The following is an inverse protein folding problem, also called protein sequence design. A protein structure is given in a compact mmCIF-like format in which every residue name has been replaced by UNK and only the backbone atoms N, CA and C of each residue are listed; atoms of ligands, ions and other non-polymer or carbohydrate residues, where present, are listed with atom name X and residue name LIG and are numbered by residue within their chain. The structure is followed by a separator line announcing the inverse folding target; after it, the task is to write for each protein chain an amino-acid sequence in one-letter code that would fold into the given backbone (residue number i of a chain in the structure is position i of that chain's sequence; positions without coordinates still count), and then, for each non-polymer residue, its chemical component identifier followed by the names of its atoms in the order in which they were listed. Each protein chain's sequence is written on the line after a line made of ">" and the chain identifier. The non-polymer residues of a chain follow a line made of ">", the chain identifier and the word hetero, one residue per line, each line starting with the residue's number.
data_IF_874810880331
#
_entry.id   IF_874810880331
#
_cell.length_a   1.000
_cell.length_b   1.000
_cell.length_c   1.000
_cell.angle_alpha   90.00
_cell.angle_beta   90.00
_cell.angle_gamma   90.00
#
_symmetry.space_group_name_H-M   'P 1'
#
loop_
_entity.id
_entity.type
_entity.pdbx_description
1 polymer ?
#
# COMPACT_ATOMS: atom_id res chain seq x y z
N UNK A 1 -9.04 -19.11 43.32
CA UNK A 1 -10.38 -18.97 42.21
C UNK A 1 -10.25 -17.40 41.96
N UNK A 2 -9.45 -17.43 40.72
CA UNK A 2 -9.52 -15.85 40.08
C UNK A 2 -10.38 -15.76 38.56
N UNK A 3 -11.19 -14.71 39.03
CA UNK A 3 -11.47 -13.70 38.43
C UNK A 3 -11.79 -14.19 36.88
N UNK A 4 -13.37 -13.70 36.88
CA UNK A 4 -14.47 -13.91 35.26
C UNK A 4 -13.77 -13.27 33.78
N UNK A 5 -13.18 -13.82 33.09
CA UNK A 5 -13.92 -13.30 31.57
C UNK A 5 -14.43 -11.88 31.38
N UNK A 6 -14.23 -10.93 31.61
CA UNK A 6 -15.27 -9.64 31.54
C UNK A 6 -14.92 -9.73 30.08
N UNK A 7 -16.48 -9.97 29.27
CA UNK A 7 -17.31 -9.58 28.36
C UNK A 7 -16.42 -8.89 27.23
N UNK A 8 -16.11 -10.17 26.34
CA UNK A 8 -15.14 -9.69 24.85
C UNK A 8 -15.61 -8.52 24.43
N UNK A 9 -14.57 -7.47 24.19
CA UNK A 9 -14.42 -6.38 23.14
C UNK A 9 -15.86 -5.23 22.55
N UNK A 10 -15.27 -4.16 23.01
CA UNK A 10 -16.22 -2.73 22.89
C UNK A 10 -15.92 -2.75 21.62
N UNK A 11 -16.74 -3.22 20.70
CA UNK A 11 -17.26 -2.31 19.50
C UNK A 11 -16.81 -1.67 18.26
N UNK A 12 -15.58 -1.60 18.15
CA UNK A 12 -14.70 -1.00 17.58
C UNK A 12 -14.95 -0.60 15.99
N UNK A 13 -15.50 0.58 15.45
CA UNK A 13 -15.42 0.24 13.47
C UNK A 13 -14.88 -0.46 12.68
N UNK A 14 -15.18 -0.74 11.46
CA UNK A 14 -14.12 -1.22 10.23
C UNK A 14 -13.46 -0.16 9.47
N UNK A 15 -13.87 1.31 9.41
CA UNK A 15 -12.46 1.99 9.30
C UNK A 15 -11.59 2.20 10.11
N UNK A 16 -12.17 1.07 11.06
CA UNK A 16 -10.93 0.54 12.31
C UNK A 16 -11.00 -0.83 12.39
N UNK A 17 -11.29 -1.37 11.22
CA UNK A 17 -11.38 -3.02 11.07
C UNK A 17 -11.28 -3.58 9.55
N UNK A 18 -11.84 -3.24 8.72
CA UNK A 18 -12.32 -3.17 7.04
C UNK A 18 -13.90 -3.88 6.68
N UNK A 19 -14.98 -3.03 6.10
CA UNK A 19 -16.21 -3.87 5.63
C UNK A 19 -16.23 -3.64 4.02
N UNK A 20 -16.02 -4.71 3.19
CA UNK A 20 -16.27 -4.58 1.81
C UNK A 20 -18.19 -4.20 1.80
N UNK A 21 -18.22 -2.89 0.59
CA UNK A 21 -19.25 -3.03 -0.46
C UNK A 21 -20.63 -2.54 -0.14
N UNK A 22 -20.57 -1.09 -0.54
CA UNK A 22 -22.19 -0.15 -0.61
C UNK A 22 -21.47 0.58 -1.26
N UNK A 23 -22.22 0.13 -2.95
CA UNK A 23 -22.25 1.85 -3.48
C UNK A 23 -22.54 3.31 -3.64
N UNK A 24 -22.06 4.23 -3.98
CA UNK A 24 -22.28 5.44 -3.41
C UNK A 24 -24.20 5.67 -4.18
N UNK A 25 -24.97 5.87 -2.51
CA UNK A 25 -25.52 6.78 -2.82
C UNK A 25 -25.49 8.28 -3.02
N UNK A 26 -26.19 9.38 -3.34
CA UNK A 26 -25.82 10.61 -3.61
C UNK A 26 -26.55 11.18 -2.37
N UNK A 27 -25.45 12.35 -2.11
CA UNK A 27 -25.85 13.51 -1.41
C UNK A 27 -26.39 13.89 -0.02
N UNK A 28 -25.16 14.33 0.86
CA UNK A 28 -25.08 14.98 1.87
C UNK A 28 -24.08 15.92 1.80
N UNK A 29 -24.85 17.52 2.06
CA UNK A 29 -24.34 18.68 1.67
C UNK A 29 -22.61 19.02 1.50
N UNK A 30 -22.34 19.72 1.43
CA UNK A 30 -21.23 20.06 1.46
C UNK A 30 -20.96 21.27 2.29
N UNK A 31 -20.35 20.77 3.58
CA UNK A 31 -19.56 21.58 4.68
C UNK A 31 -17.92 21.85 3.74
N UNK A 32 -17.06 23.20 4.44
CA UNK A 32 -15.96 23.37 3.79
C UNK A 32 -15.35 21.66 3.71
N UNK A 33 -15.51 20.93 2.39
CA UNK A 33 -14.61 19.91 2.54
C UNK A 33 -13.56 19.95 1.90
N UNK A 34 -12.24 19.61 3.03
CA UNK A 34 -10.72 19.49 3.11
C UNK A 34 -10.76 18.87 1.45
N UNK A 35 -10.28 19.26 0.78
CA UNK A 35 -10.61 17.78 -0.31
C UNK A 35 -9.70 16.50 0.53
N UNK A 36 -10.36 15.66 0.28
CA UNK A 36 -10.38 14.51 0.92
C UNK A 36 -8.89 14.16 -0.16
N UNK A 37 -7.75 14.04 0.31
CA UNK A 37 -6.36 13.92 -0.06
C UNK A 37 -6.30 12.82 -0.70
N UNK A 38 -6.67 12.21 -1.69
CA UNK A 38 -6.93 10.82 -2.50
C UNK A 38 -5.13 10.34 -2.60
N UNK A 39 -5.22 8.79 -1.41
CA UNK A 39 -4.43 7.83 -1.31
C UNK A 39 -3.74 7.88 -2.85
N UNK A 40 -2.36 8.09 -2.81
CA UNK A 40 -1.36 8.43 -3.69
C UNK A 40 -1.23 6.77 -4.42
N UNK A 41 -1.10 6.31 -3.95
CA UNK A 41 -0.85 4.60 -3.70
C UNK A 41 -1.17 4.06 -4.84
N UNK A 42 -0.91 3.35 -6.03
CA UNK A 42 -0.80 2.81 -7.08
C UNK A 42 0.16 1.03 -7.09
N UNK A 43 -1.18 0.30 -7.96
CA UNK A 43 -0.32 -1.43 -7.79
C UNK A 43 0.59 -0.82 -8.83
N UNK A 44 1.98 -1.62 -9.44
CA UNK A 44 2.16 -1.17 -9.76
C UNK A 44 3.32 -2.86 -10.08
N UNK A 45 4.06 -2.76 -11.45
CA UNK A 45 5.05 -4.17 -11.96
C UNK A 45 6.54 -3.17 -11.58
N UNK A 46 6.85 -3.83 -10.98
CA UNK A 46 8.68 -3.56 -10.65
C UNK A 46 9.42 -4.73 -11.37
N UNK A 47 10.11 -3.87 -12.31
CA UNK A 47 11.15 -4.84 -13.52
C UNK A 47 12.23 -5.30 -13.08
N UNK A 48 12.84 -4.91 -12.37
CA UNK A 48 14.36 -5.21 -11.78
C UNK A 48 14.35 -4.91 -10.08
N UNK A 49 13.20 -6.02 -9.82
CA UNK A 49 13.86 -6.64 -8.23
C UNK A 49 14.78 -7.32 -7.71
N UNK A 50 14.86 -6.60 -6.34
CA UNK A 50 16.24 -7.22 -5.71
C UNK A 50 16.66 -8.43 -5.65
N UNK A 51 15.57 -9.07 -6.06
CA UNK A 51 15.89 -10.90 -6.11
C UNK A 51 16.34 -11.25 -7.50
N UNK A 52 16.59 -10.81 -8.40
CA UNK A 52 16.98 -10.69 -9.79
C UNK A 52 16.71 -12.02 -10.65
N UNK A 53 15.93 -12.24 -10.18
CA UNK A 53 15.13 -13.57 -10.57
C UNK A 53 14.66 -12.93 -12.44
N UNK A 54 14.99 -11.94 -12.65
CA UNK A 54 14.07 -11.62 -14.20
C UNK A 54 12.86 -11.44 -14.59
N UNK A 55 12.49 -11.64 -13.45
CA UNK A 55 10.82 -11.80 -13.27
C UNK A 55 10.39 -10.28 -12.55
N UNK A 56 9.38 -9.91 -12.97
CA UNK A 56 8.71 -8.53 -12.57
C UNK A 56 7.60 -8.48 -11.08
N UNK A 57 8.06 -8.42 -10.35
CA UNK A 57 7.22 -7.97 -9.13
C UNK A 57 6.14 -7.18 -8.94
N UNK A 58 5.11 -7.91 -8.35
CA UNK A 58 4.22 -7.05 -8.26
C UNK A 58 4.07 -6.03 -6.38
N UNK A 59 4.20 -4.61 -6.99
CA UNK A 59 4.71 -3.60 -5.76
C UNK A 59 3.05 -2.34 -5.56
N UNK A 60 3.13 -1.83 -4.23
CA UNK A 60 2.71 -0.88 -3.91
C UNK A 60 3.39 0.51 -4.07
N UNK A 61 3.45 1.49 -5.45
CA UNK A 61 3.97 2.55 -5.20
C UNK A 61 3.46 3.66 -4.76
N UNK A 62 4.01 3.99 -3.78
CA UNK A 62 3.79 5.01 -2.46
C UNK A 62 3.39 6.50 -2.10
N UNK A 63 4.86 6.77 -3.33
CA UNK A 63 5.49 8.47 -2.76
C UNK A 63 6.56 7.98 -4.03
N UNK A 64 6.39 9.79 -5.01
CA UNK A 64 7.22 10.24 -6.03
C UNK A 64 8.07 10.88 -5.68
N UNK A 65 9.53 11.31 -6.00
CA UNK A 65 10.39 12.55 -5.92
C UNK A 65 11.46 12.27 -7.10
N UNK A 66 11.72 13.59 -7.04
CA UNK A 66 12.46 14.36 -8.33
C UNK A 66 13.71 14.09 -7.97
N UNK A 67 14.75 13.54 -8.88
CA UNK A 67 16.62 13.62 -8.41
C UNK A 67 16.92 14.68 -9.97
N UNK A 68 18.31 14.42 -9.76
CA UNK A 68 18.71 14.63 -10.99
C UNK A 68 18.61 14.17 -12.29
N UNK A 69 18.81 12.78 -11.88
CA UNK A 69 18.64 11.93 -13.02
C UNK A 69 17.39 11.22 -13.77
N UNK A 70 15.96 12.15 -12.75
CA UNK A 70 14.73 11.95 -13.29
C UNK A 70 13.96 11.95 -12.14
N UNK A 71 12.91 10.93 -12.16
CA UNK A 71 11.65 10.77 -11.32
C UNK A 71 12.23 9.31 -10.52
N UNK A 72 12.25 9.39 -9.23
CA UNK A 72 11.64 8.13 -8.63
C UNK A 72 10.98 7.77 -8.48
N UNK A 73 9.82 6.70 -7.72
CA UNK A 73 9.09 6.11 -7.22
C UNK A 73 9.63 5.10 -5.79
N UNK A 74 9.13 5.45 -4.58
CA UNK A 74 9.17 4.71 -3.60
C UNK A 74 8.21 3.82 -3.65
N UNK A 75 8.78 2.30 -3.59
CA UNK A 75 7.83 0.85 -4.10
C UNK A 75 8.12 0.22 -2.58
N UNK A 76 7.17 -0.49 -2.25
CA UNK A 76 6.95 -1.59 -1.06
C UNK A 76 6.43 -2.72 -2.30
N UNK A 77 7.35 -4.10 -2.11
CA UNK A 77 7.32 -5.09 -2.80
C UNK A 77 7.83 -6.48 -2.05
N UNK A 78 7.09 -7.31 -2.51
CA UNK A 78 7.95 -8.68 -1.86
C UNK A 78 9.05 -9.39 -2.69
N UNK A 79 9.95 -9.90 -1.88
CA UNK A 79 11.07 -10.56 -2.76
C UNK A 79 11.80 -11.07 -2.25
N UNK A 80 12.75 -12.72 -2.67
CA UNK A 80 13.28 -13.61 -1.99
C UNK A 80 14.95 -13.07 -1.89
N UNK A 81 15.16 -12.19 -1.00
CA UNK A 81 16.75 -11.55 -0.26
C UNK A 81 17.44 -12.40 0.21
N UNK A 82 16.55 -13.44 0.69
CA UNK A 82 17.74 -14.43 0.92
C UNK A 82 17.25 -15.85 0.38
N UNK A 83 18.40 -16.83 0.12
CA UNK A 83 17.87 -18.06 -0.61
C UNK A 83 16.59 -18.87 -0.11
N UNK A 84 16.32 -19.07 1.62
CA UNK A 84 15.16 -19.53 1.97
C UNK A 84 13.53 -18.73 2.10
N UNK A 85 14.21 -16.73 2.13
CA UNK A 85 12.89 -16.40 2.89
C UNK A 85 12.75 -15.08 1.67
N UNK A 86 11.14 -14.70 2.04
CA UNK A 86 10.52 -13.70 1.64
C UNK A 86 10.86 -12.85 2.73
N UNK A 87 10.96 -11.79 1.68
CA UNK A 87 10.82 -10.40 3.17
C UNK A 87 9.94 -9.45 1.75
N UNK A 88 9.33 -8.40 2.46
CA UNK A 88 9.25 -7.00 1.95
C UNK A 88 10.59 -6.06 1.98
N UNK A 89 10.56 -5.60 0.89
CA UNK A 89 11.52 -4.68 0.43
C UNK A 89 10.76 -3.29 -0.06
N UNK A 90 11.76 -2.20 0.84
CA UNK A 90 11.24 -0.41 0.51
C UNK A 90 12.28 0.08 -0.36
N UNK A 91 11.70 0.35 -1.54
CA UNK A 91 12.83 1.20 -2.19
C UNK A 91 12.59 2.51 -2.86
N UNK A 92 13.40 3.07 -3.57
CA UNK A 92 13.37 3.82 -4.46
C UNK A 92 13.95 3.70 -5.72
N UNK A 93 13.20 3.77 -6.90
CA UNK A 93 13.26 3.28 -8.28
C UNK A 93 13.33 4.07 -8.88
N UNK A 94 13.95 3.69 -10.61
CA UNK A 94 14.02 5.11 -11.36
C UNK A 94 12.28 4.73 -11.96
N UNK A 95 12.04 5.76 -12.25
CA UNK A 95 10.53 5.05 -13.29
C UNK A 95 10.39 4.56 -14.19
N UNK A 96 11.50 4.37 -14.97
CA UNK A 96 11.37 3.49 -16.01
C UNK A 96 11.58 1.86 -15.66
N UNK A 97 12.04 1.41 -14.42
CA UNK A 97 12.07 0.08 -13.76
C UNK A 97 10.43 -0.12 -13.11
N UNK A 98 9.57 1.10 -13.43
CA UNK A 98 7.76 0.91 -12.64
C UNK A 98 7.02 0.73 -13.83
N UNK A 99 6.36 -0.10 -14.24
CA UNK A 99 5.05 -0.25 -14.98
C UNK A 99 3.70 -0.28 -14.37
N UNK A 100 2.73 0.54 -15.20
CA UNK A 100 1.14 0.52 -13.96
C UNK A 100 0.65 -1.20 -14.78
N UNK A 101 -0.21 -1.94 -13.51
CA UNK A 101 -0.09 -3.27 -13.26
C UNK A 101 -1.77 -3.49 -14.41
#
# INVERSE_FOLDING_TARGET
>A
MGGGWGKQGSGIPLSERVRAGAAPAPSAAPGPSGVAESCPARHCWVADAVDGHGVKRPGLLVEWRQVPEGWEGRVVYAARVRQSSWLLVEEWLPAALLTPM
#
